data_IF_919084315631
#
_entry.id   IF_919084315631
#
_cell.length_a   1.000
_cell.length_b   1.000
_cell.length_c   1.000
_cell.angle_alpha   90.00
_cell.angle_beta   90.00
_cell.angle_gamma   90.00
#
_symmetry.space_group_name_H-M   'P 1'
#
loop_
_entity.id
_entity.type
_entity.pdbx_description
1 polymer ?
#
# COMPACT_ATOMS: atom_id res chain seq x y z
N UNK A 1 -26.92 24.82 9.05
CA UNK A 1 -26.34 23.93 9.14
C UNK A 1 -26.38 22.63 8.84
N UNK A 2 -26.46 22.63 7.57
CA UNK A 2 -27.08 21.16 6.95
C UNK A 2 -25.93 21.22 5.70
N UNK A 3 -25.30 22.06 5.37
CA UNK A 3 -24.51 21.96 4.31
C UNK A 3 -22.99 21.40 4.17
N UNK A 4 -22.72 21.76 5.50
CA UNK A 4 -21.16 21.49 6.10
C UNK A 4 -21.57 19.83 6.50
N UNK A 5 -22.16 19.48 6.91
CA UNK A 5 -22.59 17.97 7.53
C UNK A 5 -21.97 17.24 5.53
N UNK A 6 -22.98 17.71 4.62
CA UNK A 6 -23.04 17.29 2.97
C UNK A 6 -21.38 17.14 2.54
N UNK A 7 -20.88 18.52 2.58
CA UNK A 7 -19.44 18.14 1.98
C UNK A 7 -18.50 17.57 2.88
N UNK A 8 -18.33 17.22 4.49
CA UNK A 8 -17.37 17.08 4.65
C UNK A 8 -17.93 15.35 4.83
N UNK A 9 -18.43 14.99 4.51
CA UNK A 9 -19.13 13.52 3.45
C UNK A 9 -18.39 12.95 2.74
N UNK A 10 -18.87 14.32 1.04
CA UNK A 10 -18.04 14.04 0.26
C UNK A 10 -16.51 14.12 0.16
N UNK A 11 -16.39 14.67 0.93
CA UNK A 11 -14.30 14.80 1.23
C UNK A 11 -13.96 13.55 1.61
N UNK A 12 -14.95 12.82 2.88
CA UNK A 12 -14.29 11.45 3.48
C UNK A 12 -14.30 10.48 2.45
N UNK A 13 -15.43 10.17 1.56
CA UNK A 13 -15.47 9.40 0.52
C UNK A 13 -14.91 9.43 -0.29
N UNK A 14 -14.35 10.40 -0.84
CA UNK A 14 -13.30 10.51 -1.76
C UNK A 14 -11.61 10.77 -1.56
N UNK A 15 -11.30 10.65 -0.47
CA UNK A 15 -10.11 10.28 0.00
C UNK A 15 -9.57 9.19 0.69
N UNK A 16 -10.49 8.66 1.42
CA UNK A 16 -10.19 6.63 1.47
C UNK A 16 -10.09 5.99 0.30
N UNK A 17 -11.13 6.12 -0.62
CA UNK A 17 -10.19 5.43 -2.33
C UNK A 17 -8.72 5.11 -2.53
N UNK A 18 -7.94 6.59 -2.11
CA UNK A 18 -6.54 6.60 -3.30
C UNK A 18 -5.60 5.84 -2.42
N UNK A 19 -5.49 5.40 -0.67
CA UNK A 19 -4.97 5.19 0.05
C UNK A 19 -5.04 4.15 -0.47
N UNK A 20 -6.64 2.78 -0.20
CA UNK A 20 -6.61 1.99 -0.35
C UNK A 20 -6.32 1.02 -1.81
N UNK A 21 -6.02 1.24 -2.76
CA UNK A 21 -5.76 0.87 -4.31
C UNK A 21 -4.18 0.47 -4.08
N UNK A 22 -2.96 0.88 -3.73
CA UNK A 22 -1.85 1.13 -3.28
C UNK A 22 -1.49 -0.29 -1.87
N UNK A 23 -1.51 -1.52 -1.87
CA UNK A 23 -1.56 -2.48 -1.23
C UNK A 23 0.22 -3.08 -1.51
N UNK A 24 0.84 -3.43 -0.10
CA UNK A 24 2.27 -4.17 -0.48
C UNK A 24 1.46 -5.39 -0.81
N UNK A 25 2.46 -6.19 -1.43
CA UNK A 25 2.58 -7.83 -1.91
C UNK A 25 3.45 -8.26 -1.45
N UNK A 26 3.62 -9.85 -1.05
CA UNK A 26 4.68 -10.47 -0.95
C UNK A 26 5.02 -10.88 -2.69
N UNK A 27 6.39 -11.24 -3.37
CA UNK A 27 6.95 -11.62 -4.10
C UNK A 27 7.37 -12.52 -3.76
N UNK A 28 7.23 -13.80 -4.30
CA UNK A 28 7.32 -15.43 -4.72
C UNK A 28 8.76 -15.33 -5.23
N UNK A 29 9.53 -14.43 -6.51
CA UNK A 29 10.26 -14.29 -7.77
C UNK A 29 11.13 -14.03 -6.21
N UNK A 30 12.76 -14.69 -6.89
CA UNK A 30 13.94 -14.68 -6.25
C UNK A 30 14.02 -12.83 -6.27
N UNK A 31 14.89 -13.01 -5.31
CA UNK A 31 15.16 -11.25 -4.30
C UNK A 31 15.70 -10.51 -5.47
N UNK A 32 16.42 -10.97 -6.06
CA UNK A 32 17.64 -10.60 -7.41
C UNK A 32 16.94 -10.45 -8.71
N UNK A 33 16.26 -11.23 -8.94
CA UNK A 33 14.91 -10.99 -10.21
C UNK A 33 14.08 -9.51 -9.81
N UNK A 34 13.47 -9.38 -8.37
CA UNK A 34 12.55 -8.51 -8.05
C UNK A 34 13.72 -7.52 -7.71
N UNK A 35 15.03 -7.23 -7.03
CA UNK A 35 15.66 -6.04 -7.18
C UNK A 35 15.98 -5.32 -8.56
N UNK A 36 16.28 -6.13 -9.61
CA UNK A 36 16.77 -5.82 -10.34
C UNK A 36 15.63 -5.45 -11.57
N UNK A 37 14.60 -6.08 -12.05
CA UNK A 37 13.20 -5.41 -12.54
C UNK A 37 12.23 -3.80 -11.97
N UNK A 38 12.78 -4.50 -10.74
CA UNK A 38 11.61 -3.04 -10.03
C UNK A 38 12.25 -1.68 -9.30
N UNK A 39 12.04 -0.92 -9.85
CA UNK A 39 12.93 0.56 -9.30
C UNK A 39 11.91 0.94 -8.34
N UNK A 40 10.71 0.93 -8.23
CA UNK A 40 10.03 1.34 -6.78
C UNK A 40 10.36 0.83 -5.45
N UNK A 41 9.93 1.65 -4.36
CA UNK A 41 10.12 1.13 -3.06
C UNK A 41 10.03 -0.23 -2.96
N UNK A 42 10.65 -1.20 -2.27
CA UNK A 42 10.42 -2.45 -1.49
C UNK A 42 10.27 -2.40 0.13
N UNK A 43 9.57 -3.53 0.22
CA UNK A 43 9.11 -3.88 2.26
C UNK A 43 10.10 -5.23 2.21
N UNK A 44 10.79 -4.90 2.95
CA UNK A 44 11.74 -6.32 3.48
C UNK A 44 11.00 -6.32 4.62
N UNK A 45 10.69 -7.60 5.03
CA UNK A 45 10.46 -8.42 6.14
C UNK A 45 11.85 -9.25 6.78
N UNK A 46 12.28 -9.23 7.94
CA UNK A 46 13.34 -10.09 8.36
C UNK A 46 13.05 -11.07 9.15
N UNK A 47 13.77 -12.22 9.34
CA UNK A 47 13.59 -13.14 10.37
C UNK A 47 13.80 -12.92 11.87
N UNK A 48 14.03 -11.48 12.38
CA UNK A 48 13.82 -11.24 13.41
C UNK A 48 12.44 -10.29 13.72
N UNK A 49 11.69 -10.51 12.67
CA UNK A 49 10.71 -9.57 12.31
C UNK A 49 10.62 -8.04 12.08
N UNK A 50 11.42 -7.64 11.99
CA UNK A 50 11.80 -6.27 11.41
C UNK A 50 11.84 -6.22 9.93
N UNK A 51 11.20 -5.02 9.50
CA UNK A 51 10.24 -4.70 8.53
C UNK A 51 10.74 -3.30 8.25
N UNK A 52 11.29 -3.22 6.98
CA UNK A 52 12.09 -1.90 6.34
C UNK A 52 11.67 -1.86 5.25
N UNK A 53 11.57 -0.26 4.78
CA UNK A 53 11.18 -0.12 3.14
C UNK A 53 12.13 0.80 2.67
N UNK A 54 13.00 0.25 1.99
CA UNK A 54 13.86 0.34 0.58
C UNK A 54 13.83 1.20 -0.47
N UNK A 55 13.76 2.32 -0.86
CA UNK A 55 14.18 2.64 -2.00
C UNK A 55 15.66 2.83 -2.92
N UNK A 56 15.34 2.60 -4.07
CA UNK A 56 17.15 2.25 -5.09
C UNK A 56 17.51 0.78 -4.49
N UNK A 57 16.71 -0.12 -3.83
CA UNK A 57 17.27 -1.43 -3.54
C UNK A 57 18.49 -1.92 -4.61
N UNK A 58 19.54 -1.99 -4.31
CA UNK A 58 19.77 -2.91 -5.06
C UNK A 58 20.98 -4.22 -4.23
N UNK A 59 21.22 -5.60 -4.91
CA UNK A 59 22.12 -6.50 -4.43
C UNK A 59 23.67 -5.86 -4.57
N UNK A 60 24.47 -6.25 -3.25
CA UNK A 60 25.58 -6.06 -3.09
C UNK A 60 26.07 -7.09 -2.49
N UNK A 61 26.94 -7.87 -3.42
CA UNK A 61 27.72 -8.95 -2.56
C UNK A 61 26.23 -9.84 -1.91
N UNK A 62 26.42 -10.32 -0.87
CA UNK A 62 25.62 -10.67 0.45
C UNK A 62 24.31 -9.92 1.26
N UNK A 63 24.40 -8.83 0.50
CA UNK A 63 23.54 -7.69 1.23
C UNK A 63 23.15 -6.83 0.39
N UNK A 64 21.49 -7.00 0.57
CA UNK A 64 20.59 -5.94 0.16
C UNK A 64 20.72 -4.70 0.66
N UNK A 65 21.25 -3.51 -0.18
CA UNK A 65 21.58 -2.41 -0.33
C UNK A 65 20.44 -1.64 -0.69
N UNK A 66 20.17 0.04 0.02
CA UNK A 66 19.16 0.79 0.01
C UNK A 66 18.87 2.15 0.60
N UNK A 67 18.52 3.05 0.14
CA UNK A 67 17.89 4.01 1.43
C UNK A 67 16.67 3.74 1.91
N UNK A 68 17.35 3.64 3.43
CA UNK A 68 15.48 3.68 4.21
C UNK A 68 14.50 4.41 4.02
N UNK A 69 13.47 3.91 3.93
CA UNK A 69 12.34 5.27 4.22
C UNK A 69 11.81 5.47 5.53
N UNK A 70 11.46 4.05 5.85
CA UNK A 70 10.47 3.58 6.75
C UNK A 70 10.74 1.94 7.13
N UNK A 71 10.13 1.97 8.81
CA UNK A 71 10.21 0.89 9.11
C UNK A 71 9.97 1.03 10.69
N UNK A 72 9.98 -0.43 11.08
CA UNK A 72 9.55 -0.64 12.47
C UNK A 72 11.21 -0.17 13.51
N UNK A 73 11.93 -0.16 12.52
CA UNK A 73 13.26 0.21 13.50
C UNK A 73 13.57 1.53 13.48
N UNK A 74 14.85 1.70 14.57
CA UNK A 74 15.25 3.12 14.14
C UNK A 74 16.12 3.25 13.68
N UNK A 75 16.39 4.39 12.41
CA UNK A 75 17.18 4.98 11.28
C UNK A 75 16.91 5.19 9.80
N UNK A 76 18.25 6.28 9.30
CA UNK A 76 18.04 7.19 8.49
C UNK A 76 19.07 6.85 7.17
N UNK A 77 18.79 6.94 5.84
CA UNK A 77 19.59 7.04 5.23
C UNK A 77 20.11 5.99 4.41
N UNK A 78 21.45 5.40 4.05
CA UNK A 78 21.50 4.34 3.44
C UNK A 78 21.61 3.11 4.53
N UNK A 79 21.03 2.03 3.63
CA UNK A 79 20.65 0.77 5.23
C UNK A 79 21.09 -0.38 3.91
N UNK A 80 22.37 -1.47 4.59
CA UNK A 80 22.43 -2.71 4.23
C UNK A 80 21.45 -3.76 5.02
N UNK A 81 21.10 -4.46 4.45
CA UNK A 81 20.32 -5.75 5.00
C UNK A 81 21.24 -7.27 4.68
N UNK A 82 21.42 -7.73 5.75
CA UNK A 82 21.93 -9.53 5.17
C UNK A 82 20.86 -10.37 4.01
N UNK A 83 21.09 -10.67 3.27
CA UNK A 83 20.19 -11.43 2.94
C UNK A 83 20.01 -12.66 3.22
N UNK A 84 20.67 -13.37 4.20
CA UNK A 84 20.21 -14.74 4.71
C UNK A 84 19.28 -14.50 5.96
N UNK A 85 19.25 -13.09 6.22
CA UNK A 85 18.25 -12.36 7.38
C UNK A 85 17.09 -12.09 6.39
N UNK A 86 16.78 -11.54 5.45
CA UNK A 86 15.11 -11.47 4.58
C UNK A 86 14.41 -12.97 4.76
N UNK A 87 13.01 -12.90 5.02
CA UNK A 87 12.46 -13.30 5.51
C UNK A 87 11.72 -13.17 3.79
N UNK A 88 11.17 -11.97 3.27
CA UNK A 88 10.41 -11.86 2.29
C UNK A 88 10.44 -10.33 2.18
N UNK A 89 10.21 -10.20 0.63
CA UNK A 89 10.57 -9.04 -0.23
C UNK A 89 8.81 -8.89 -0.99
N UNK A 90 8.20 -7.60 0.03
CA UNK A 90 6.83 -7.11 -0.78
C UNK A 90 7.07 -5.68 -1.64
N UNK A 91 6.32 -5.78 -2.88
CA UNK A 91 6.43 -4.76 -3.90
C UNK A 91 5.06 -4.08 -3.45
N UNK A 92 4.91 -2.65 -3.84
CA UNK A 92 4.07 -2.04 -4.39
C UNK A 92 3.02 -2.07 -5.20
N UNK A 93 2.13 -2.87 -5.31
CA UNK A 93 1.26 -3.25 -6.23
C UNK A 93 -0.23 -2.33 -6.17
N UNK A 94 -0.55 -1.83 -7.51
CA UNK A 94 -2.24 -1.10 -7.55
C UNK A 94 -2.95 -2.04 -7.55
N UNK A 95 -3.92 -2.18 -6.58
CA UNK A 95 -4.97 -3.63 -6.74
C UNK A 95 -6.31 -2.89 -7.41
N UNK A 96 -6.00 -2.87 -8.87
CA UNK A 96 -7.32 -2.39 -10.10
C UNK A 96 -9.11 -2.79 -9.66
N UNK A 97 -8.73 -4.16 -8.57
CA UNK A 97 -9.99 -4.76 -8.46
C UNK A 97 -10.42 -4.07 -7.12
N UNK A 98 -9.66 -3.83 -6.68
CA UNK A 98 -10.43 -2.46 -4.95
C UNK A 98 -10.79 -1.89 -5.30
N UNK A 99 -10.15 -0.99 -6.49
CA UNK A 99 -10.65 0.57 -7.68
C UNK A 99 -11.98 0.30 -7.82
N UNK A 100 -12.10 -0.61 -8.36
CA UNK A 100 -13.36 -1.10 -9.05
C UNK A 100 -14.66 -1.43 -8.39
N UNK A 101 -14.67 -2.15 -7.40
CA UNK A 101 -15.11 -2.66 -6.49
C UNK A 101 -15.57 -1.48 -5.69
N UNK A 102 -14.98 -0.67 -5.11
CA UNK A 102 -15.51 0.39 -4.58
C UNK A 102 -15.76 1.91 -5.21
N UNK A 103 -15.68 1.83 -6.71
CA UNK A 103 -16.74 2.20 -7.48
C UNK A 103 -17.77 2.25 -7.81
N UNK A 104 -17.97 0.69 -7.71
CA UNK A 104 -19.10 -0.26 -7.99
C UNK A 104 -20.05 0.10 -6.12
N UNK A 105 -19.59 0.02 -5.10
CA UNK A 105 -20.07 0.40 -3.80
C UNK A 105 -20.94 1.85 -3.74
N UNK A 106 -19.81 2.50 -4.47
CA UNK A 106 -20.24 4.12 -4.26
C UNK A 106 -21.41 4.10 -5.50
N UNK A 107 -21.76 3.54 -6.11
CA UNK A 107 -22.46 4.00 -7.27
C UNK A 107 -23.81 3.21 -6.76
N UNK A 108 -23.83 2.18 -5.54
CA UNK A 108 -24.94 2.13 -5.39
C UNK A 108 -25.68 2.87 -4.02
N UNK A 109 -25.04 3.32 -3.48
CA UNK A 109 -25.14 3.81 -2.25
C UNK A 109 -26.24 5.19 -2.31
N UNK A 110 -26.24 5.64 -3.64
CA UNK A 110 -27.61 6.71 -3.97
C UNK A 110 -29.07 6.35 -4.19
N UNK A 111 -28.73 4.96 -4.66
CA UNK A 111 -30.10 4.42 -5.25
C UNK A 111 -30.67 3.74 -3.69
N UNK A 112 -29.87 3.08 -2.88
CA UNK A 112 -30.23 2.39 -1.82
C UNK A 112 -30.43 3.73 -1.01
N UNK A 113 -30.27 4.80 -1.03
CA UNK A 113 -31.10 6.22 -0.39
C UNK A 113 -32.07 6.57 -0.99
N UNK A 114 -32.30 6.46 -2.44
CA UNK A 114 -33.39 6.90 -3.14
C UNK A 114 -34.67 6.05 -2.76
N UNK A 115 -34.20 4.38 -2.07
CA UNK A 115 -35.21 3.27 -1.70
C UNK A 115 -36.09 3.64 -0.55
N UNK A 116 -35.16 4.10 0.55
CA UNK A 116 -35.08 4.17 1.78
C UNK A 116 -35.68 5.91 2.33
N UNK A 117 -35.43 6.72 1.16
CA UNK A 117 -36.80 7.74 1.47
C UNK A 117 -38.23 7.75 0.70
N UNK A 118 -38.54 6.90 0.23
CA UNK A 118 -39.22 6.35 -0.93
C UNK A 118 -40.80 5.37 -0.33
N UNK A 119 -39.84 5.39 0.87
CA UNK A 119 -40.92 4.01 1.68
C UNK A 119 -41.29 4.98 3.38
N UNK A 120 -41.13 6.26 2.97
CA UNK A 120 -41.53 6.79 3.85
C UNK A 120 -42.72 8.32 3.79
N UNK A 121 -43.48 7.77 2.39
CA UNK A 121 -44.57 9.11 2.17
C UNK A 121 -45.57 8.04 2.21
#
# INVERSE_FOLDING_TARGET
MTNALRTASLIVSVSLPMTACQAWRVEERPIQTIVQQNHSPIAVTMNDRRWIVLKDAQLQNDSLVGRRLRGNTKGRGRTALSLSGVRAVETRKFSFIRTIGLGIALAFVPSLYRLAVVEED
#
